data_IF_257283454786
#
_entry.id   IF_257283454786
#
_cell.length_a   1.000
_cell.length_b   1.000
_cell.length_c   1.000
_cell.angle_alpha   90.00
_cell.angle_beta   90.00
_cell.angle_gamma   90.00
#
_symmetry.space_group_name_H-M   'P 1'
#
loop_
_entity.id
_entity.type
_entity.pdbx_description
1 polymer ?
#
# COMPACT_ATOMS: atom_id res chain seq x y z
N UNK A 1 -26.75 3.01 -22.97
CA UNK A 1 -25.95 3.10 -21.90
C UNK A 1 -26.15 3.31 -20.45
N UNK A 2 -25.29 2.02 -20.05
CA UNK A 2 -25.78 2.07 -18.31
C UNK A 2 -24.69 3.41 -17.91
N UNK A 3 -25.05 4.06 -17.64
CA UNK A 3 -23.99 5.04 -16.44
C UNK A 3 -23.38 4.26 -15.28
N UNK A 4 -22.28 4.17 -15.83
CA UNK A 4 -21.42 3.66 -14.74
C UNK A 4 -20.76 4.84 -14.01
N UNK A 5 -21.15 4.99 -12.80
CA UNK A 5 -20.49 5.95 -11.84
C UNK A 5 -19.36 5.78 -11.61
N UNK A 6 -18.12 6.62 -11.52
CA UNK A 6 -17.01 6.45 -10.97
C UNK A 6 -16.91 5.51 -9.32
N UNK A 7 -16.45 4.42 -9.21
CA UNK A 7 -16.38 3.80 -7.97
C UNK A 7 -16.18 5.18 -6.93
N UNK A 8 -16.89 4.98 -5.66
CA UNK A 8 -16.37 5.80 -5.12
C UNK A 8 -15.29 6.09 -4.46
N UNK A 9 -15.01 7.66 -3.31
CA UNK A 9 -13.82 7.47 -2.21
C UNK A 9 -13.55 6.30 -1.34
N UNK A 10 -12.48 5.91 -1.36
CA UNK A 10 -12.27 4.91 -0.19
C UNK A 10 -11.82 5.16 1.19
N UNK A 11 -12.32 5.39 2.07
CA UNK A 11 -11.35 5.45 3.62
C UNK A 11 -10.62 4.83 4.29
N UNK A 12 -9.32 4.48 4.16
CA UNK A 12 -8.52 3.90 4.79
C UNK A 12 -8.33 3.50 6.15
N UNK A 13 -9.40 4.29 7.35
CA UNK A 13 -9.19 3.43 8.33
C UNK A 13 -9.77 2.46 9.04
N UNK A 14 -8.63 2.06 9.85
CA UNK A 14 -8.76 0.48 10.03
C UNK A 14 -8.73 -0.64 8.97
N UNK A 15 -8.21 -0.15 8.06
CA UNK A 15 -7.26 -1.21 6.77
C UNK A 15 -6.27 -1.44 7.34
N UNK A 16 -5.58 -2.48 7.19
CA UNK A 16 -4.72 -3.73 7.39
C UNK A 16 -3.68 -4.13 6.60
N UNK A 17 -2.53 -3.46 6.51
CA UNK A 17 -1.48 -3.99 5.58
C UNK A 17 -0.68 -5.11 6.33
N UNK A 18 -0.83 -6.40 5.63
CA UNK A 18 0.04 -7.45 6.17
C UNK A 18 0.49 -8.42 4.92
N UNK A 19 1.34 -9.52 5.94
CA UNK A 19 2.45 -10.21 5.04
C UNK A 19 2.24 -11.71 5.59
N UNK A 20 2.72 -13.01 5.46
CA UNK A 20 2.82 -14.01 5.71
C UNK A 20 3.34 -14.43 6.93
N UNK A 21 4.43 -14.00 6.93
CA UNK A 21 5.43 -13.51 8.57
C UNK A 21 4.59 -12.77 9.74
N UNK A 22 3.46 -12.02 9.00
CA UNK A 22 2.72 -11.55 10.19
C UNK A 22 2.95 -9.92 10.68
N UNK A 23 4.13 -9.77 9.75
CA UNK A 23 4.20 -8.51 9.76
C UNK A 23 3.01 -7.65 9.52
N UNK A 24 2.68 -6.40 10.27
CA UNK A 24 1.49 -5.34 10.15
C UNK A 24 1.25 -3.68 10.07
N UNK A 25 0.82 -3.02 9.47
CA UNK A 25 0.77 -2.00 9.13
C UNK A 25 -0.89 -1.27 9.30
N UNK A 26 -1.24 -0.36 9.90
CA UNK A 26 -2.58 -0.65 10.22
C UNK A 26 -2.83 1.16 10.20
N UNK A 27 -4.33 1.45 9.29
CA UNK A 27 -4.73 2.97 9.10
C UNK A 27 -4.97 3.22 10.39
N UNK A 28 -4.73 3.82 11.34
CA UNK A 28 -5.32 4.26 12.38
C UNK A 28 -6.38 5.68 12.45
N UNK A 29 -5.52 6.85 11.59
CA UNK A 29 -6.10 7.91 11.24
C UNK A 29 -7.10 7.78 9.68
N UNK A 30 -7.61 8.74 9.70
CA UNK A 30 -8.61 8.54 8.54
C UNK A 30 -7.46 8.93 7.01
N UNK A 31 -7.89 8.66 6.28
CA UNK A 31 -7.21 8.60 4.77
C UNK A 31 -7.92 8.58 3.49
N UNK A 32 -8.23 9.23 2.83
CA UNK A 32 -9.03 8.89 1.74
C UNK A 32 -8.31 8.99 0.05
N UNK A 33 -8.41 8.13 -0.70
CA UNK A 33 -8.73 8.01 -1.87
C UNK A 33 -9.55 7.89 -2.70
N UNK A 34 -9.63 8.78 -3.59
CA UNK A 34 -10.11 8.81 -5.03
C UNK A 34 -10.12 7.28 -6.06
N UNK A 35 -10.92 7.47 -6.99
CA UNK A 35 -11.12 6.93 -7.78
C UNK A 35 -9.68 6.86 -8.94
N UNK A 36 -9.02 5.83 -8.66
CA UNK A 36 -7.59 5.64 -9.24
C UNK A 36 -6.39 6.25 -8.84
N UNK A 37 -6.62 7.18 -7.22
CA UNK A 37 -5.13 6.77 -6.29
C UNK A 37 -4.85 5.95 -5.70
N UNK A 38 -3.58 5.62 -5.54
CA UNK A 38 -2.83 4.94 -4.60
C UNK A 38 -2.04 5.68 -3.32
N UNK A 39 -1.94 4.84 -2.30
CA UNK A 39 -1.21 5.29 -0.66
C UNK A 39 0.11 4.51 -1.15
N UNK A 40 1.07 5.61 -0.60
CA UNK A 40 2.27 4.93 -0.59
C UNK A 40 2.35 5.08 0.95
N UNK A 41 3.29 3.30 1.07
CA UNK A 41 4.16 3.12 2.51
C UNK A 41 5.18 3.36 2.82
N UNK A 42 5.83 3.96 3.45
CA UNK A 42 7.43 4.06 3.33
C UNK A 42 7.84 3.68 5.17
N UNK A 43 8.22 2.76 5.00
CA UNK A 43 9.37 1.89 6.04
C UNK A 43 9.93 2.83 7.17
N UNK A 44 10.04 4.38 6.69
CA UNK A 44 10.97 5.56 7.81
C UNK A 44 9.88 5.95 8.09
N UNK A 45 10.47 7.19 9.02
CA UNK A 45 10.03 7.50 10.34
C UNK A 45 9.85 8.87 9.23
N UNK A 46 8.89 9.57 8.88
CA UNK A 46 7.79 10.96 8.77
C UNK A 46 6.75 10.95 9.32
N UNK A 47 6.22 11.98 8.33
CA UNK A 47 4.73 12.73 8.99
C UNK A 47 3.75 12.16 7.83
N UNK A 48 2.73 11.39 8.24
CA UNK A 48 1.78 11.02 7.62
C UNK A 48 1.00 12.04 6.86
N UNK A 49 0.26 11.97 5.29
CA UNK A 49 0.15 13.31 4.49
C UNK A 49 -1.22 12.36 3.33
N UNK A 50 -2.37 12.93 4.12
CA UNK A 50 -3.83 12.74 3.20
C UNK A 50 -3.38 13.03 2.29
N UNK A 51 -3.60 15.11 1.91
CA UNK A 51 -3.08 15.51 0.67
C UNK A 51 -2.03 14.79 -0.12
N UNK A 52 -1.08 14.33 0.56
CA UNK A 52 0.21 13.21 -0.41
C UNK A 52 0.21 11.60 -0.87
N UNK A 53 -1.04 11.32 -0.06
CA UNK A 53 -1.56 9.74 -0.46
C UNK A 53 -0.08 9.18 0.50
N UNK A 54 0.52 9.67 1.38
CA UNK A 54 1.75 8.99 2.13
C UNK A 54 1.16 8.80 3.59
N UNK A 55 1.72 7.66 3.78
CA UNK A 55 2.05 6.92 5.23
C UNK A 55 3.24 6.19 5.65
N UNK A 56 3.72 6.53 7.49
CA UNK A 56 4.82 6.34 7.30
C UNK A 56 4.65 5.25 8.70
N UNK A 57 5.85 3.94 8.71
CA UNK A 57 5.80 2.85 9.75
C UNK A 57 6.12 3.16 10.66
N UNK A 58 6.74 4.34 10.91
CA UNK A 58 7.89 4.91 11.84
C UNK A 58 8.67 3.91 12.41
N UNK A 59 9.65 2.88 11.82
CA UNK A 59 10.39 1.81 11.74
C UNK A 59 11.29 1.77 10.59
N UNK A 60 12.64 2.11 10.50
CA UNK A 60 13.56 2.09 9.41
C UNK A 60 13.80 0.65 9.40
N UNK A 61 13.48 -0.46 9.58
CA UNK A 61 13.38 -1.72 9.58
C UNK A 61 13.38 -2.24 8.53
N UNK A 62 14.01 -2.98 7.17
CA UNK A 62 13.89 -3.67 5.68
C UNK A 62 12.46 -4.59 6.06
N UNK A 63 11.33 -4.10 6.60
CA UNK A 63 10.32 -5.06 6.96
C UNK A 63 10.04 -6.01 5.33
N UNK A 64 9.16 -4.81 4.64
CA UNK A 64 8.42 -4.96 3.79
C UNK A 64 9.40 -4.63 2.54
N UNK A 65 10.42 -5.47 1.89
CA UNK A 65 11.62 -4.84 1.22
C UNK A 65 11.37 -5.93 -0.23
N UNK A 66 12.26 -5.87 -0.85
CA UNK A 66 11.99 -5.81 -2.43
C UNK A 66 12.60 -7.30 -2.74
N UNK A 67 12.78 -7.99 -2.07
CA UNK A 67 13.53 -9.68 -2.43
C UNK A 67 12.04 -10.66 -2.75
N UNK A 68 11.40 -10.84 -1.82
CA UNK A 68 10.77 -12.01 -2.30
C UNK A 68 8.77 -11.12 -1.53
N UNK A 69 8.68 -10.49 -1.27
CA UNK A 69 7.28 -10.36 -0.42
C UNK A 69 6.35 -9.92 -0.81
N UNK A 70 5.40 -10.30 -0.24
CA UNK A 70 3.59 -10.34 -0.88
C UNK A 70 3.16 -10.07 0.21
N UNK A 71 3.14 -8.85 0.13
CA UNK A 71 1.73 -7.90 1.49
C UNK A 71 0.21 -8.13 0.21
N UNK A 72 -0.55 -8.17 1.68
CA UNK A 72 -2.00 -8.28 0.91
C UNK A 72 -2.72 -6.60 2.42
N UNK A 73 -3.81 -6.13 1.48
CA UNK A 73 -4.19 -5.46 2.05
C UNK A 73 -5.84 -5.68 2.65
N UNK A 74 -6.13 -5.77 3.74
CA UNK A 74 -7.37 -6.30 4.12
C UNK A 74 -8.19 -4.46 4.72
N UNK A 75 -9.41 -4.98 4.45
CA UNK A 75 -11.06 -4.16 4.89
C UNK A 75 -11.16 -4.65 6.59
N UNK A 76 -11.59 -3.28 7.17
CA UNK A 76 -11.15 -3.71 8.57
C UNK A 76 -12.90 -5.20 8.65
N UNK A 77 -13.26 -5.43 7.84
CA UNK A 77 -14.24 -6.71 7.83
C UNK A 77 -13.55 -7.86 7.95
N UNK A 78 -11.99 -7.71 7.85
CA UNK A 78 -11.11 -8.63 7.28
C UNK A 78 -10.97 -9.40 5.88
N UNK A 79 -12.23 -8.80 5.40
CA UNK A 79 -12.14 -9.25 3.57
C UNK A 79 -10.70 -8.58 3.07
N UNK A 80 -10.16 -9.32 2.26
CA UNK A 80 -9.07 -8.73 1.23
C UNK A 80 -9.31 -7.75 0.58
N UNK A 81 -9.08 -6.86 0.45
CA UNK A 81 -9.10 -5.59 -0.55
C UNK A 81 -8.13 -5.99 -1.66
N UNK A 82 -6.99 -5.95 -1.56
CA UNK A 82 -5.94 -5.81 -2.53
C UNK A 82 -4.44 -7.26 -1.98
N UNK A 83 -3.28 -7.41 -3.06
CA UNK A 83 -2.48 -7.86 -2.76
C UNK A 83 -1.68 -7.61 -3.65
N UNK A 84 0.05 -7.33 -3.33
CA UNK A 84 0.82 -6.73 -4.03
C UNK A 84 2.00 -7.61 -3.66
N UNK A 85 2.68 -8.38 -4.89
CA UNK A 85 3.79 -9.14 -4.49
C UNK A 85 5.03 -8.80 -5.74
N UNK A 86 6.20 -8.28 -4.73
CA UNK A 86 7.41 -8.46 -5.68
C UNK A 86 7.71 -9.35 -6.36
N UNK A 87 8.10 -9.25 -7.30
CA UNK A 87 9.06 -9.75 -8.34
C UNK A 87 9.77 -9.05 -8.94
N UNK A 88 11.08 -9.59 -9.07
CA UNK A 88 12.59 -8.52 -9.41
C UNK A 88 12.05 -8.84 -11.45
N UNK A 89 11.68 -9.79 -11.66
CA UNK A 89 11.40 -9.70 -13.15
C UNK A 89 10.50 -8.69 -13.40
N UNK A 90 9.12 -8.03 -12.65
CA UNK A 90 8.23 -6.99 -12.68
C UNK A 90 8.61 -5.75 -12.11
N UNK A 91 9.47 -5.69 -11.02
CA UNK A 91 9.69 -4.39 -10.20
C UNK A 91 10.65 -4.12 -10.15
N UNK A 92 11.65 -5.04 -11.17
CA UNK A 92 13.34 -4.36 -11.17
C UNK A 92 14.37 -4.92 -12.10
N UNK A 93 12.98 -4.34 -13.15
CA UNK A 93 13.58 -5.16 -14.54
C UNK A 93 15.13 -4.57 -15.14
N UNK A 94 15.70 -4.01 -14.54
CA UNK A 94 16.99 -3.59 -15.06
C UNK A 94 18.06 -4.24 -14.04
N UNK A 95 17.58 -4.36 -12.38
CA UNK A 95 18.37 -5.21 -11.81
C UNK A 95 19.11 -4.11 -10.91
N UNK A 96 18.90 -3.12 -10.36
CA UNK A 96 19.82 -2.25 -10.20
C UNK A 96 19.21 -1.87 -8.58
N UNK A 97 18.50 -2.46 -7.62
CA UNK A 97 17.50 -2.26 -6.64
C UNK A 97 16.80 -1.25 -6.53
N UNK A 98 16.25 -0.63 -7.44
CA UNK A 98 15.59 0.64 -7.30
C UNK A 98 14.30 0.26 -8.31
N UNK A 99 13.06 0.35 -7.33
CA UNK A 99 11.77 -0.05 -8.34
C UNK A 99 11.23 1.11 -8.70
N UNK A 100 11.34 0.95 -10.86
CA UNK A 100 10.71 2.07 -11.14
C UNK A 100 8.99 1.84 -11.25
N UNK A 101 8.54 2.73 -10.63
CA UNK A 101 7.21 3.00 -9.86
C UNK A 101 6.86 3.61 -11.17
N UNK A 102 5.93 2.80 -11.94
CA UNK A 102 5.00 3.39 -13.14
C UNK A 102 3.97 3.57 -12.27
N UNK A 103 3.41 4.93 -12.45
CA UNK A 103 2.34 5.79 -12.10
C UNK A 103 0.93 5.46 -12.76
#
# INVERSE_FOLDING_TARGET
>A
MQDIAPPPTVNLKGYVVKDAAGNTFTFTASHSLQPGDYVKLRGARGTDSDAKNVVYRQNCNFIWNNDKDTIYLHKPSGTRADVHSYTEKTNDRDGNGYINYHG
#
